data_IF_711652807600
#
_entry.id   IF_711652807600
#
_cell.length_a   1.000
_cell.length_b   1.000
_cell.length_c   1.000
_cell.angle_alpha   90.00
_cell.angle_beta   90.00
_cell.angle_gamma   90.00
#
_symmetry.space_group_name_H-M   'P 1'
#
loop_
_entity.id
_entity.type
_entity.pdbx_description
1 polymer ?
#
# COMPACT_ATOMS: atom_id res chain seq x y z
N UNK A 1 -7.79 -19.82 3.55
CA UNK A 1 -6.51 -19.08 3.88
C UNK A 1 -6.74 -17.94 5.00
N UNK A 2 -5.89 -18.10 6.24
CA UNK A 2 -5.95 -16.80 7.13
C UNK A 2 -5.97 -15.51 6.42
N UNK A 3 -7.11 -14.59 6.44
CA UNK A 3 -6.94 -13.21 6.52
C UNK A 3 -5.60 -12.70 6.87
N UNK A 4 -5.03 -13.02 7.78
CA UNK A 4 -3.71 -12.82 7.99
C UNK A 4 -2.58 -12.63 6.95
N UNK A 5 -2.61 -14.10 6.33
CA UNK A 5 -2.12 -14.34 5.37
C UNK A 5 -1.81 -13.36 4.06
N UNK A 6 -3.41 -13.03 3.92
CA UNK A 6 -3.84 -12.51 2.55
C UNK A 6 -3.45 -11.42 2.77
N UNK A 7 -3.38 -10.31 4.32
CA UNK A 7 -3.10 -8.94 4.37
C UNK A 7 -1.37 -8.74 4.24
N UNK A 8 -0.66 -9.85 4.56
CA UNK A 8 0.45 -9.64 4.47
C UNK A 8 1.05 -9.52 2.72
N UNK A 9 0.38 -10.97 2.19
CA UNK A 9 0.54 -11.06 0.61
C UNK A 9 0.37 -10.29 -0.03
N UNK A 10 -0.83 -8.77 0.13
CA UNK A 10 -1.32 -7.63 -0.52
C UNK A 10 -0.25 -6.76 -0.33
N UNK A 11 0.32 -6.44 1.15
CA UNK A 11 1.43 -5.30 1.53
C UNK A 11 2.31 -6.03 1.30
N UNK A 12 3.31 -7.09 0.62
CA UNK A 12 4.46 -7.88 -0.25
C UNK A 12 4.30 -7.52 -1.55
N UNK A 13 3.05 -7.56 -2.42
CA UNK A 13 2.80 -7.78 -3.48
C UNK A 13 2.98 -5.59 -3.93
N UNK A 14 2.71 -4.85 -3.14
CA UNK A 14 2.64 -3.69 -2.94
C UNK A 14 4.53 -3.01 -2.89
N UNK A 15 4.93 -3.40 -2.05
CA UNK A 15 6.53 -3.43 -2.31
C UNK A 15 7.15 -4.24 -3.24
N UNK A 16 6.81 -5.09 -4.20
CA UNK A 16 7.55 -5.77 -5.01
C UNK A 16 7.36 -5.01 -6.47
N UNK A 17 5.63 -4.24 -6.32
CA UNK A 17 5.30 -3.25 -7.48
C UNK A 17 6.66 -2.34 -7.46
N UNK A 18 6.42 -1.40 -6.07
CA UNK A 18 7.30 -0.18 -5.77
C UNK A 18 9.22 -0.69 -6.22
N UNK A 19 9.63 -1.98 -5.69
CA UNK A 19 10.96 -2.28 -5.96
C UNK A 19 11.42 -2.27 -7.16
N UNK A 20 10.58 -2.94 -8.29
CA UNK A 20 11.05 -3.96 -9.64
C UNK A 20 10.40 -2.95 -10.39
N UNK A 21 10.04 -1.42 -10.48
CA UNK A 21 9.61 -0.56 -11.01
C UNK A 21 10.39 0.71 -11.25
N UNK A 22 10.79 1.74 -12.18
CA UNK A 22 10.88 2.82 -11.99
C UNK A 22 10.19 3.98 -11.41
N UNK A 23 10.71 3.85 -10.11
CA UNK A 23 9.35 4.71 -9.25
C UNK A 23 8.98 6.07 -9.65
N UNK A 24 7.01 6.13 -10.06
CA UNK A 24 6.57 7.35 -10.26
C UNK A 24 5.46 6.95 -9.19
N UNK A 25 5.62 8.66 -8.22
CA UNK A 25 4.37 8.41 -7.42
C UNK A 25 3.00 8.30 -7.86
N UNK A 26 2.83 8.94 -8.54
CA UNK A 26 1.36 8.83 -9.34
C UNK A 26 1.23 7.62 -9.71
N UNK A 27 1.77 6.27 -10.60
CA UNK A 27 1.72 5.29 -11.11
C UNK A 27 1.57 3.88 -9.52
N UNK A 28 2.33 4.22 -8.56
CA UNK A 28 2.46 4.15 -7.61
C UNK A 28 0.74 4.23 -6.88
N UNK A 29 0.42 5.43 -6.34
CA UNK A 29 -0.79 6.00 -5.94
C UNK A 29 -1.77 5.62 -6.52
N UNK A 30 -1.93 5.49 -7.95
CA UNK A 30 -3.23 4.70 -8.75
C UNK A 30 -2.94 3.12 -8.33
N UNK A 31 -2.04 2.48 -8.44
CA UNK A 31 -1.82 1.37 -8.41
C UNK A 31 -2.12 0.79 -6.73
N UNK A 32 -1.78 1.37 -5.63
CA UNK A 32 -2.26 1.05 -4.06
C UNK A 32 -3.64 1.39 -4.09
N UNK A 33 -4.21 2.40 -4.82
CA UNK A 33 -5.39 2.85 -4.68
C UNK A 33 -6.45 1.66 -5.03
N UNK A 34 -6.63 1.00 -6.39
CA UNK A 34 -6.72 -0.36 -7.31
C UNK A 34 -6.76 -1.15 -6.07
N UNK A 35 -5.50 -1.44 -5.62
CA UNK A 35 -5.58 -2.92 -5.05
C UNK A 35 -6.11 -2.38 -3.59
N UNK A 36 -6.39 -1.41 -3.09
CA UNK A 36 -7.50 -1.19 -1.36
C UNK A 36 -8.92 -1.29 -1.90
N UNK A 37 -9.24 -1.15 -3.42
CA UNK A 37 -10.94 -1.35 -3.59
C UNK A 37 -11.22 -2.95 -3.93
N UNK A 38 -10.32 -3.43 -4.37
CA UNK A 38 -9.99 -5.13 -4.14
C UNK A 38 -10.19 -5.64 -2.83
N UNK A 39 -9.15 -4.88 -2.05
CA UNK A 39 -8.97 -5.48 -0.90
C UNK A 39 -10.01 -5.37 0.34
N UNK A 40 -11.21 -4.29 -0.20
CA UNK A 40 -11.93 -3.70 0.71
C UNK A 40 -13.28 -4.51 0.52
N UNK A 41 -13.06 -5.58 -0.89
CA UNK A 41 -14.05 -6.00 -0.91
C UNK A 41 -14.23 -7.72 -0.63
N UNK A 42 -12.84 -7.85 -0.03
CA UNK A 42 -12.31 -8.89 0.82
C UNK A 42 -12.59 -8.60 2.18
N UNK A 43 -13.12 -7.84 2.92
CA UNK A 43 -13.06 -6.88 4.36
C UNK A 43 -12.23 -7.31 5.40
N UNK A 44 -10.62 -7.19 5.01
CA UNK A 44 -9.97 -7.58 5.70
C UNK A 44 -9.92 -6.51 6.98
N UNK A 45 -11.29 -5.94 7.21
CA UNK A 45 -11.06 -5.53 8.77
C UNK A 45 -10.05 -4.64 9.75
N UNK A 46 -9.07 -4.64 9.04
CA UNK A 46 -7.28 -4.08 9.84
C UNK A 46 -7.57 -2.88 9.43
N UNK A 47 -8.11 -1.55 10.03
CA UNK A 47 -7.78 -0.49 10.01
C UNK A 47 -6.78 0.36 9.98
N UNK A 48 -5.48 -0.49 10.69
CA UNK A 48 -3.95 -0.25 10.14
C UNK A 48 -3.88 -0.35 8.99
N UNK A 49 -4.14 -1.22 8.06
CA UNK A 49 -3.96 -1.36 6.75
C UNK A 49 -4.68 -0.60 5.94
N UNK A 50 -6.04 -0.22 6.20
CA UNK A 50 -7.14 0.47 5.23
C UNK A 50 -6.05 1.67 5.49
N UNK A 51 -5.84 2.30 6.62
CA UNK A 51 -5.22 4.12 7.06
C UNK A 51 -3.96 3.91 6.13
N UNK A 52 -3.30 2.97 5.89
CA UNK A 52 -2.07 3.15 5.03
C UNK A 52 -2.39 2.91 3.23
N UNK A 53 -3.33 1.90 2.97
CA UNK A 53 -3.84 1.73 1.39
C UNK A 53 -4.58 3.46 1.26
N UNK A 54 -4.76 3.84 2.32
CA UNK A 54 -5.52 5.28 1.85
C UNK A 54 -4.45 6.39 1.65
N UNK A 55 -3.73 6.64 2.80
CA UNK A 55 -2.22 7.49 2.66
C UNK A 55 -1.51 7.26 1.70
N UNK A 56 -1.06 5.93 0.94
CA UNK A 56 -0.27 5.72 -0.09
C UNK A 56 -1.51 6.21 -1.37
N UNK A 57 -2.59 5.83 -1.55
CA UNK A 57 -3.54 6.21 -2.74
C UNK A 57 -3.76 7.63 -2.85
N UNK A 58 -3.97 7.88 -1.72
CA UNK A 58 -3.83 9.64 -1.32
C UNK A 58 -3.01 10.68 -2.02
N UNK A 59 -1.43 10.23 -2.74
CA UNK A 59 -0.64 10.59 -3.55
C UNK A 59 -1.19 10.69 -4.82
N UNK A 60 -2.23 10.66 -5.66
CA UNK A 60 -3.01 10.76 -6.30
C UNK A 60 -3.93 12.50 -6.59
N UNK A 61 -3.51 12.82 -4.95
CA UNK A 61 -4.84 13.80 -5.08
C UNK A 61 -3.67 15.11 -5.27
N UNK A 62 -2.30 15.54 -5.05
CA UNK A 62 -1.42 16.45 -5.97
C UNK A 62 0.11 15.86 -5.24
N UNK A 63 0.88 16.95 -6.03
CA UNK A 63 2.43 16.72 -5.69
C UNK A 63 2.81 16.89 -4.23
N UNK A 64 2.09 17.57 -2.98
CA UNK A 64 2.01 18.10 -1.91
C UNK A 64 1.93 17.00 -1.17
N UNK A 65 1.32 16.11 -1.68
CA UNK A 65 1.12 14.40 -0.74
C UNK A 65 2.32 13.33 -0.98
N UNK A 66 2.99 13.55 -2.01
CA UNK A 66 4.23 12.82 -2.63
C UNK A 66 5.05 12.50 -1.77
N UNK A 67 5.06 10.88 -1.20
CA UNK A 67 5.92 10.20 -0.41
C UNK A 67 7.40 9.70 -1.48
N UNK A 68 8.60 9.97 -1.56
CA UNK A 68 9.56 9.34 -1.98
C UNK A 68 9.19 7.55 -1.78
N UNK A 69 10.34 6.98 -2.88
CA UNK A 69 10.00 5.47 -2.70
C UNK A 69 11.07 4.91 -1.25
N UNK A 70 11.62 5.44 -0.73
CA UNK A 70 12.30 4.76 0.61
C UNK A 70 11.60 5.11 1.30
N UNK A 71 10.40 6.44 1.48
CA UNK A 71 9.30 6.36 2.48
C UNK A 71 8.23 5.87 2.59
N UNK A 72 7.74 5.39 1.25
CA UNK A 72 6.51 4.19 1.28
C UNK A 72 7.40 2.84 1.28
N UNK A 73 8.27 2.22 1.39
CA UNK A 73 9.09 1.19 1.63
C UNK A 73 8.77 0.67 2.95
N UNK A 74 9.42 1.98 3.78
CA UNK A 74 9.49 2.30 5.54
C UNK A 74 8.25 1.94 5.88
N UNK A 75 7.36 2.76 5.61
CA UNK A 75 5.72 2.40 6.33
C UNK A 75 5.59 1.01 5.56
N UNK A 76 5.64 0.58 4.62
CA UNK A 76 5.09 -0.67 4.32
C UNK A 76 5.59 -1.61 5.28
N UNK A 77 7.14 -1.91 5.36
CA UNK A 77 8.44 -2.63 6.06
C UNK A 77 7.51 -2.59 7.27
N UNK A 78 7.37 -1.23 8.26
CA UNK A 78 6.38 -1.03 9.64
C UNK A 78 5.01 -1.88 9.90
N UNK A 79 4.35 -1.92 8.92
CA UNK A 79 3.19 -2.79 9.21
C UNK A 79 3.36 -4.33 9.25
N UNK A 80 4.48 -4.23 8.38
CA UNK A 80 4.94 -6.24 8.53
C UNK A 80 4.95 -6.46 9.76
N UNK A 81 6.31 -5.57 10.20
CA UNK A 81 7.16 -6.01 11.20
C UNK A 81 5.78 -5.72 12.40
N UNK A 82 5.02 -5.40 12.81
CA UNK A 82 3.65 -4.90 14.03
C UNK A 82 2.82 -5.94 13.06
N UNK A 83 2.41 -6.62 12.12
CA UNK A 83 1.62 -7.02 12.11
C UNK A 83 0.97 -8.77 12.38
#
# INVERSE_FOLDING_TARGET
MNQRDEKLKLVTEIMEFIETQSYDPEICAQYVYLKSLDARAYRYGDKRLDTLLDTIGGMSAGEEFVYSKTELLEMLKAYLSEA
#
